data_IF_638247628188
#
_entry.id   IF_638247628188
#
_cell.length_a   1.000
_cell.length_b   1.000
_cell.length_c   1.000
_cell.angle_alpha   90.00
_cell.angle_beta   90.00
_cell.angle_gamma   90.00
#
_symmetry.space_group_name_H-M   'P 1'
#
loop_
_entity.id
_entity.type
_entity.pdbx_description
1 polymer ?
#
# COMPACT_ATOMS: atom_id res chain seq x y z
N UNK A 1 -20.08 8.32 0.42
CA UNK A 1 -20.44 9.79 0.91
C UNK A 1 -19.12 10.00 0.65
N UNK A 2 -18.92 11.63 0.89
CA UNK A 2 -17.36 11.49 0.81
C UNK A 2 -16.65 11.28 1.95
N UNK A 3 -16.24 10.06 2.51
CA UNK A 3 -15.50 9.09 3.69
C UNK A 3 -13.74 8.96 3.17
N UNK A 4 -12.93 9.39 3.94
CA UNK A 4 -11.96 8.81 4.25
C UNK A 4 -11.09 7.43 5.16
N UNK A 5 -10.64 6.85 4.65
CA UNK A 5 -10.07 5.87 4.81
C UNK A 5 -9.05 5.23 4.59
N UNK A 6 -8.19 3.95 5.15
CA UNK A 6 -7.10 3.87 4.54
C UNK A 6 -7.05 2.21 3.58
N UNK A 7 -8.24 2.13 3.68
CA UNK A 7 -8.91 0.53 2.79
C UNK A 7 -9.27 0.88 1.55
N UNK A 8 -10.50 0.06 0.88
CA UNK A 8 -10.74 -0.29 -0.57
C UNK A 8 -10.99 1.14 -1.22
N UNK A 9 -9.98 1.40 -2.51
CA UNK A 9 -10.30 2.45 -3.24
C UNK A 9 -9.47 4.07 -2.90
N UNK A 10 -8.44 3.61 -1.97
CA UNK A 10 -7.56 4.51 -1.92
C UNK A 10 -6.25 4.23 -0.91
N UNK A 11 -6.21 3.45 -0.70
CA UNK A 11 -4.92 2.04 -0.49
C UNK A 11 -3.92 2.41 -1.29
N UNK A 12 -4.11 2.26 -2.05
CA UNK A 12 -2.52 2.04 -3.44
C UNK A 12 -2.10 4.03 -3.56
N UNK A 13 -2.62 4.44 -3.31
CA UNK A 13 -2.66 5.91 -3.62
C UNK A 13 -1.42 6.03 -2.01
N UNK A 14 -1.52 5.90 -1.11
CA UNK A 14 -1.11 6.17 0.16
C UNK A 14 0.48 5.43 -0.07
N UNK A 15 0.52 4.08 -0.79
CA UNK A 15 1.59 3.13 -1.35
C UNK A 15 2.78 3.96 -2.44
N UNK A 16 1.56 4.43 -3.48
CA UNK A 16 2.48 4.59 -4.20
C UNK A 16 2.72 6.41 -4.69
N UNK A 17 2.19 7.18 -3.47
CA UNK A 17 3.29 7.91 -3.00
C UNK A 17 4.81 8.20 -2.22
N UNK A 18 4.97 6.82 -1.55
CA UNK A 18 6.21 6.28 -0.72
C UNK A 18 6.65 5.55 -2.03
N UNK A 19 6.02 4.58 -2.68
CA UNK A 19 7.05 3.76 -3.63
C UNK A 19 7.66 4.57 -4.83
N UNK A 20 6.94 5.51 -5.25
CA UNK A 20 7.32 6.35 -6.49
C UNK A 20 8.63 7.33 -5.75
N UNK A 21 8.49 7.54 -4.78
CA UNK A 21 9.31 8.50 -3.94
C UNK A 21 10.66 7.60 -4.13
N UNK A 22 10.59 6.30 -3.72
CA UNK A 22 11.36 5.12 -3.13
C UNK A 22 12.19 5.14 -4.97
N UNK A 23 11.57 4.74 -5.86
CA UNK A 23 11.60 4.50 -7.25
C UNK A 23 12.50 5.73 -8.04
N UNK A 24 11.62 6.62 -7.74
CA UNK A 24 11.97 8.03 -8.65
C UNK A 24 13.36 9.07 -7.95
N UNK A 25 12.93 9.00 -6.74
CA UNK A 25 13.52 10.10 -5.87
C UNK A 25 12.60 11.71 -5.75
N UNK A 26 11.75 11.72 -6.34
CA UNK A 26 10.97 13.14 -6.39
C UNK A 26 10.45 13.44 -5.09
N UNK A 27 10.89 14.28 -4.34
CA UNK A 27 10.75 14.67 -2.99
C UNK A 27 9.11 15.84 -2.81
N UNK A 28 8.34 15.72 -3.94
CA UNK A 28 6.79 16.08 -3.89
C UNK A 28 5.94 14.86 -3.85
N UNK A 29 6.68 13.58 -3.92
CA UNK A 29 5.79 12.20 -3.34
C UNK A 29 5.87 12.03 -2.13
N UNK A 30 7.03 12.09 -1.68
CA UNK A 30 7.16 12.05 0.14
C UNK A 30 6.52 13.14 0.98
N UNK A 31 6.34 14.53 0.16
CA UNK A 31 5.96 15.51 1.07
C UNK A 31 4.33 14.92 1.01
N UNK A 32 3.97 14.32 -0.43
CA UNK A 32 2.33 14.16 -0.50
C UNK A 32 2.08 13.05 0.59
N UNK A 33 2.77 11.91 0.72
CA UNK A 33 2.86 10.76 1.45
C UNK A 33 3.09 11.21 3.13
N UNK A 34 3.41 12.07 3.44
CA UNK A 34 4.19 12.64 4.56
C UNK A 34 2.85 13.28 5.26
N UNK A 35 1.83 14.01 4.11
CA UNK A 35 0.91 14.94 4.88
C UNK A 35 -0.30 14.20 4.96
N UNK A 36 -0.77 13.08 3.99
CA UNK A 36 -1.56 11.81 3.64
C UNK A 36 -1.60 11.36 5.21
N UNK A 37 -0.56 10.80 5.13
CA UNK A 37 -0.13 9.86 6.39
C UNK A 37 -0.18 10.11 7.66
N UNK A 38 0.27 11.15 8.16
CA UNK A 38 0.17 11.90 9.27
C UNK A 38 -1.80 12.30 9.39
N UNK A 39 -2.21 13.09 8.48
CA UNK A 39 -3.38 12.76 8.57
C UNK A 39 -4.56 11.68 8.66
N UNK A 40 -3.82 10.85 8.25
CA UNK A 40 -4.50 9.23 8.72
C UNK A 40 -4.13 8.53 10.00
N UNK A 41 -2.83 9.40 10.23
CA UNK A 41 -3.09 8.62 11.94
C UNK A 41 -3.31 9.53 12.67
N UNK A 42 -4.02 10.49 12.54
CA UNK A 42 -4.64 11.56 13.44
C UNK A 42 -6.02 11.88 13.40
N UNK A 43 -6.61 11.20 11.94
CA UNK A 43 -8.14 11.49 12.02
C UNK A 43 -8.80 9.61 11.93
N UNK A 44 -8.16 8.77 11.26
CA UNK A 44 -8.89 7.70 10.99
C UNK A 44 -8.50 6.41 12.08
N UNK A 45 -7.26 6.57 12.56
CA UNK A 45 -6.52 5.57 13.77
C UNK A 45 -7.67 5.70 15.25
N UNK A 46 -8.22 4.84 15.22
CA UNK A 46 -9.01 4.27 16.81
C UNK A 46 -8.35 2.90 17.45
N UNK A 47 -7.61 3.17 18.25
CA UNK A 47 -6.71 2.11 19.08
C UNK A 47 -5.66 1.65 18.00
N UNK A 48 -5.56 0.40 17.76
CA UNK A 48 -4.98 -0.58 16.76
C UNK A 48 -5.45 -0.76 15.80
N UNK A 49 -6.85 0.26 15.33
CA UNK A 49 -7.88 0.40 13.87
C UNK A 49 -7.49 1.28 13.54
N UNK A 50 -7.69 1.20 11.82
CA UNK A 50 -8.10 2.69 11.14
C UNK A 50 -9.76 2.36 10.54
N UNK A 51 -10.55 3.29 10.52
CA UNK A 51 -11.53 3.32 10.53
C UNK A 51 -11.62 4.97 9.47
N UNK A 52 -13.32 4.11 8.67
CA UNK A 52 -13.77 5.47 7.80
C UNK A 52 -14.29 6.36 8.78
N UNK A 53 -13.43 7.57 8.00
CA UNK A 53 -14.66 8.85 8.91
C UNK A 53 -14.92 9.70 7.51
N UNK A 54 -16.00 10.40 8.17
CA UNK A 54 -16.53 12.21 6.97
C UNK A 54 -15.44 12.93 7.12
N UNK A 55 -14.88 12.69 5.19
CA UNK A 55 -13.38 14.07 5.36
C UNK A 55 -14.06 15.02 6.09
N UNK A 56 -14.83 16.31 5.95
CA UNK A 56 -14.87 17.16 6.88
C UNK A 56 -15.04 17.56 8.13
N UNK A 57 -15.75 16.91 8.92
CA UNK A 57 -16.31 16.48 9.98
C UNK A 57 -15.77 15.78 11.13
N UNK A 58 -14.88 14.77 10.44
CA UNK A 58 -13.81 13.79 11.02
C UNK A 58 -14.80 12.61 11.89
N UNK A 59 -16.31 12.63 11.71
CA UNK A 59 -17.24 11.52 12.77
C UNK A 59 -17.07 10.24 12.17
N UNK A 60 -16.66 9.48 12.79
CA UNK A 60 -16.91 8.07 12.26
C UNK A 60 -18.28 7.88 11.90
N UNK A 61 -17.93 7.05 10.25
CA UNK A 61 -18.89 6.67 9.48
C UNK A 61 -19.46 5.58 9.06
N UNK A 62 -17.97 4.38 9.61
CA UNK A 62 -18.24 3.41 8.88
C UNK A 62 -16.93 2.20 10.34
N UNK A 63 -17.31 1.83 11.06
CA UNK A 63 -16.14 1.69 12.39
C UNK A 63 -15.70 -0.09 12.08
N UNK A 64 -15.48 0.12 10.61
CA UNK A 64 -14.88 -1.24 10.03
C UNK A 64 -13.97 -1.82 10.14
N UNK A 65 -13.21 -2.68 10.54
CA UNK A 65 -11.78 -3.26 9.73
C UNK A 65 -12.25 -3.79 8.47
N UNK A 66 -11.95 -3.69 7.22
CA UNK A 66 -11.74 -3.88 6.13
C UNK A 66 -10.62 -4.80 5.49
N UNK A 67 -10.33 -5.89 5.05
CA UNK A 67 -8.76 -7.06 4.61
C UNK A 67 -7.68 -6.04 3.86
N UNK A 68 -7.99 -4.97 2.79
CA UNK A 68 -7.03 -4.43 2.03
C UNK A 68 -6.44 -3.41 3.32
N UNK A 69 -7.18 -2.75 4.40
CA UNK A 69 -6.43 -2.38 5.18
C UNK A 69 -4.98 -3.25 5.91
N UNK A 70 -5.18 -3.97 5.57
CA UNK A 70 -4.04 -4.75 6.17
C UNK A 70 -2.43 -5.32 5.87
N UNK A 71 -2.68 -4.07 4.65
CA UNK A 71 -0.85 -3.31 3.94
C UNK A 71 -0.45 -2.31 4.28
N UNK A 72 -0.98 -1.66 5.36
CA UNK A 72 -1.04 -0.55 6.56
C UNK A 72 0.45 -0.51 7.31
N UNK A 73 0.46 -1.84 7.73
CA UNK A 73 1.57 -2.06 8.82
C UNK A 73 2.94 -2.51 7.95
N UNK A 74 2.82 -2.65 6.47
CA UNK A 74 3.60 -3.34 5.95
C UNK A 74 4.22 -1.79 5.23
N UNK A 75 3.58 -0.97 4.75
CA UNK A 75 3.84 0.60 4.70
C UNK A 75 4.60 1.61 5.90
N UNK A 76 4.02 0.90 7.14
CA UNK A 76 4.26 2.23 8.19
C UNK A 76 5.59 1.49 8.57
N UNK A 77 6.39 0.00 8.29
CA UNK A 77 7.05 -0.79 8.32
C UNK A 77 7.84 -0.01 7.49
N UNK A 78 7.68 0.44 5.96
CA UNK A 78 9.09 1.17 4.98
C UNK A 78 9.07 2.54 5.31
N UNK A 79 8.61 3.30 6.26
CA UNK A 79 9.06 4.60 6.17
C UNK A 79 9.55 4.45 7.95
N UNK A 80 9.78 3.36 8.61
CA UNK A 80 10.32 3.48 10.02
C UNK A 80 9.65 3.67 10.99
N UNK A 81 8.33 3.59 10.85
CA UNK A 81 7.23 3.65 12.00
C UNK A 81 6.91 2.42 12.55
N UNK A 82 7.97 1.33 13.49
CA UNK A 82 7.59 0.24 14.02
C UNK A 82 6.65 -0.08 14.33
N UNK A 83 6.55 0.86 16.04
CA UNK A 83 5.98 0.87 16.64
C UNK A 83 4.10 0.51 16.67
N UNK A 84 3.57 1.77 16.09
CA UNK A 84 2.30 1.88 15.13
C UNK A 84 2.25 0.27 14.56
N UNK A 85 2.78 0.16 13.71
CA UNK A 85 3.02 -0.88 12.69
C UNK A 85 2.82 -2.14 13.34
N UNK A 86 3.87 -2.59 14.41
CA UNK A 86 3.37 -3.99 15.52
C UNK A 86 2.22 -3.98 15.98
N UNK A 87 1.53 -2.96 16.26
CA UNK A 87 0.44 -2.63 17.66
C UNK A 87 -0.64 -3.28 16.27
N UNK A 88 -0.96 -2.63 15.36
CA UNK A 88 -2.43 -2.99 14.44
C UNK A 88 -1.82 -4.22 13.71
N UNK A 89 -0.81 -4.61 13.13
CA UNK A 89 -0.64 -5.43 12.72
C UNK A 89 -0.39 -7.00 13.62
N UNK A 90 -0.73 -6.59 14.83
CA UNK A 90 -0.89 -8.00 16.20
C UNK A 90 -2.63 -8.21 16.38
N UNK A 91 -3.52 -6.81 16.12
CA UNK A 91 -4.66 -6.64 16.13
C UNK A 91 -4.97 -7.50 15.23
N UNK A 92 -4.48 -7.05 13.82
CA UNK A 92 -5.38 -8.03 12.62
C UNK A 92 -4.80 -9.07 12.39
N UNK A 93 -3.71 -10.04 13.39
CA UNK A 93 -3.82 -11.06 13.22
C UNK A 93 -4.43 -11.90 14.64
N UNK A 94 -4.97 -11.14 15.53
CA UNK A 94 -5.86 -11.50 16.26
C UNK A 94 -7.10 -11.59 15.77
N UNK A 95 -7.17 -11.06 14.88
CA UNK A 95 -8.88 -11.37 14.01
C UNK A 95 -8.34 -12.66 12.70
N UNK A 96 -7.55 -12.59 12.45
CA UNK A 96 -6.94 -13.83 11.72
C UNK A 96 -6.82 -15.41 12.80
N UNK A 97 -6.06 -15.41 13.66
CA UNK A 97 -6.37 -16.49 14.72
C UNK A 97 -7.97 -16.90 14.62
N UNK A 98 -9.19 -15.59 15.18
CA UNK A 98 -9.68 -16.07 15.57
C UNK A 98 -11.32 -16.62 14.35
N UNK A 99 -11.18 -15.74 12.91
CA UNK A 99 -11.71 -16.44 12.19
C UNK A 99 -11.27 -17.68 10.76
N UNK A 100 -9.70 -17.41 11.30
CA UNK A 100 -9.12 -18.39 10.17
C UNK A 100 -8.74 -17.79 8.78
N UNK A 101 -9.13 -16.81 8.80
CA UNK A 101 -9.34 -16.02 7.51
C UNK A 101 -9.52 -14.07 7.88
N UNK A 102 -9.18 -13.34 7.14
CA UNK A 102 -9.60 -11.83 7.13
C UNK A 102 -10.81 -11.94 6.24
N UNK A 103 -11.97 -11.57 6.86
CA UNK A 103 -13.33 -11.05 5.86
C UNK A 103 -13.24 -9.72 4.98
N UNK A 104 -13.80 -9.26 3.85
CA UNK A 104 -13.64 -8.49 3.47
C UNK A 104 -14.38 -7.07 4.25
N UNK A 105 -14.80 -7.83 5.28
CA UNK A 105 -14.95 -6.20 6.41
C UNK A 105 -15.62 -7.11 7.85
N UNK A 106 -15.10 -6.82 8.47
CA UNK A 106 -15.57 -7.51 10.27
C UNK A 106 -15.62 -5.58 11.05
N UNK A 107 -16.98 -5.43 11.96
CA UNK A 107 -17.55 -4.77 12.45
C UNK A 107 -17.06 -4.36 14.10
N UNK A 108 -16.20 -3.46 14.36
CA UNK A 108 -15.21 -3.80 15.33
C UNK A 108 -16.47 -2.97 16.92
N UNK A 109 -17.48 -3.04 16.59
CA UNK A 109 -18.15 -2.33 17.59
C UNK A 109 -19.03 -3.86 18.14
N UNK A 110 -19.71 -4.56 17.14
CA UNK A 110 -20.51 -5.65 17.59
C UNK A 110 -19.39 -7.32 17.59
N UNK A 111 -18.16 -7.06 16.73
CA UNK A 111 -17.70 -8.35 16.62
C UNK A 111 -17.82 -8.95 16.41
N UNK A 112 -18.23 -8.80 14.55
CA UNK A 112 -19.15 -9.58 13.74
C UNK A 112 -18.14 -9.17 12.66
N UNK A 113 -18.43 -10.37 11.64
CA UNK A 113 -18.19 -10.33 10.58
C UNK A 113 -19.56 -9.54 9.59
N UNK A 114 -19.48 -8.59 8.56
CA UNK A 114 -19.75 -7.28 8.15
C UNK A 114 -20.81 -8.04 7.27
N UNK A 115 -21.94 -7.99 7.58
CA UNK A 115 -23.15 -8.51 5.97
C UNK A 115 -22.88 -8.03 4.69
N UNK A 116 -23.20 -8.55 3.90
CA UNK A 116 -22.32 -7.94 2.77
C UNK A 116 -21.26 -7.70 2.01
N UNK A 117 -19.89 -8.12 3.29
CA UNK A 117 -18.46 -8.00 2.84
C UNK A 117 -18.06 -9.79 4.00
N UNK A 118 -18.76 -10.68 3.76
CA UNK A 118 -18.74 -11.99 4.45
C UNK A 118 -16.98 -12.52 3.69
N UNK A 119 -16.91 -12.22 2.49
CA UNK A 119 -16.03 -13.09 1.66
C UNK A 119 -14.49 -12.86 1.99
N UNK A 120 -13.48 -13.98 1.48
CA UNK A 120 -12.16 -14.12 1.71
C UNK A 120 -11.65 -14.54 0.17
N UNK A 121 -11.36 -13.45 -0.61
CA UNK A 121 -10.87 -13.82 -1.89
C UNK A 121 -9.41 -14.12 -2.18
N UNK A 122 -9.07 -14.56 -0.85
CA UNK A 122 -7.16 -15.08 -0.83
C UNK A 122 -6.36 -13.83 -0.97
N UNK A 123 -6.88 -13.09 -0.65
CA UNK A 123 -6.30 -11.66 -0.22
C UNK A 123 -4.73 -11.80 0.67
N UNK A 124 -4.05 -10.51 0.08
CA UNK A 124 -2.34 -11.22 0.43
C UNK A 124 -1.75 -10.14 1.20
N UNK A 125 -2.32 -9.09 1.61
CA UNK A 125 -2.18 -7.96 2.58
C UNK A 125 -1.83 -8.00 3.99
N UNK A 126 -1.90 -9.42 4.14
CA UNK A 126 -1.49 -9.84 6.02
C UNK A 126 -0.36 -10.01 5.90
N UNK A 127 0.09 -10.97 4.61
CA UNK A 127 0.93 -11.83 4.48
C UNK A 127 2.43 -10.59 4.19
N UNK A 128 1.68 -9.79 3.38
CA UNK A 128 2.90 -9.05 3.02
C UNK A 128 3.35 -8.06 4.01
N UNK A 129 2.11 -7.77 4.46
CA UNK A 129 2.65 -7.02 6.26
C UNK A 129 3.27 -8.40 7.11
N UNK A 130 3.10 -9.05 7.10
CA UNK A 130 4.07 -10.33 8.05
C UNK A 130 5.33 -10.12 7.28
N UNK A 131 5.87 -10.12 5.88
CA UNK A 131 6.91 -10.38 5.50
C UNK A 131 7.72 -9.08 5.64
N UNK A 132 7.05 -7.46 5.88
CA UNK A 132 8.27 -6.43 5.91
C UNK A 132 8.31 -6.42 7.39
N UNK A 133 7.30 -6.79 8.45
CA UNK A 133 7.23 -6.82 9.38
C UNK A 133 8.83 -7.86 10.36
N UNK A 134 8.45 -8.93 9.73
CA UNK A 134 9.91 -9.63 10.00
C UNK A 134 10.94 -9.31 9.58
N UNK A 135 11.48 -8.67 8.15
CA UNK A 135 12.60 -8.27 7.55
C UNK A 135 12.95 -7.07 8.28
N UNK A 136 12.04 -6.34 8.62
CA UNK A 136 12.73 -4.83 9.71
C UNK A 136 12.75 -5.42 11.48
N UNK A 137 12.23 -6.39 11.39
CA UNK A 137 12.32 -7.15 13.01
C UNK A 137 13.11 -7.69 13.60
N UNK A 138 13.45 -8.85 12.52
CA UNK A 138 13.98 -10.32 12.94
C UNK A 138 12.79 -10.79 13.95
N UNK A 139 12.11 -10.57 14.41
CA UNK A 139 10.90 -11.61 15.22
C UNK A 139 10.46 -12.44 14.89
N UNK A 140 10.50 -13.51 15.62
CA UNK A 140 9.75 -15.06 15.39
C UNK A 140 8.38 -14.90 15.02
N UNK A 141 7.63 -14.08 16.31
CA UNK A 141 6.62 -13.72 16.27
C UNK A 141 5.72 -13.77 14.71
N UNK A 142 6.24 -13.02 13.49
CA UNK A 142 5.68 -12.99 12.01
C UNK A 142 5.95 -13.77 11.68
N UNK A 143 6.97 -15.02 11.80
CA UNK A 143 7.25 -16.26 11.22
C UNK A 143 6.07 -17.06 11.80
N UNK A 144 5.94 -16.92 13.31
CA UNK A 144 4.66 -18.39 13.56
C UNK A 144 3.05 -17.28 12.86
N UNK A 145 3.00 -16.27 12.82
CA UNK A 145 1.91 -15.37 11.61
C UNK A 145 1.75 -16.00 11.25
N UNK A 146 2.75 -16.00 9.73
CA UNK A 146 2.56 -16.44 8.44
C UNK A 146 2.84 -18.37 8.73
N UNK A 147 3.04 -18.55 9.47
CA UNK A 147 2.59 -20.27 9.76
C UNK A 147 0.97 -20.54 9.82
N UNK A 148 0.30 -19.97 10.73
CA UNK A 148 -1.02 -19.46 11.09
C UNK A 148 -1.56 -19.31 9.50
N UNK A 149 -1.12 -18.48 9.25
CA UNK A 149 -1.66 -18.22 7.85
C UNK A 149 -1.34 -19.39 6.58
N UNK A 150 -0.25 -19.93 6.60
CA UNK A 150 -0.67 -21.30 5.51
C UNK A 150 -1.03 -22.11 6.10
N UNK A 151 -1.52 -22.44 7.69
CA UNK A 151 -2.80 -23.21 7.65
C UNK A 151 -3.88 -23.44 7.59
N UNK A 152 -4.47 -21.82 7.25
CA UNK A 152 -5.16 -21.55 6.76
C UNK A 152 -5.55 -21.63 5.75
N UNK A 153 -4.86 -21.26 4.61
CA UNK A 153 -4.68 -21.82 3.46
C UNK A 153 -4.75 -23.09 2.59
N UNK A 154 -4.45 -23.88 3.78
CA UNK A 154 -3.97 -25.19 3.35
C UNK A 154 -4.97 -26.11 3.01
N UNK A 155 -6.07 -25.42 3.93
CA UNK A 155 -7.57 -25.97 4.60
C UNK A 155 -8.55 -25.26 3.49
N UNK A 156 -8.09 -24.73 2.63
CA UNK A 156 -8.79 -24.23 1.01
C UNK A 156 -8.22 -24.97 0.10
N UNK A 157 -7.37 -25.84 0.34
CA UNK A 157 -6.50 -26.67 -1.02
C UNK A 157 -7.80 -27.28 -1.59
N UNK A 158 -8.56 -27.44 -3.11
CA UNK A 158 -9.17 -28.03 -3.64
C UNK A 158 -8.43 -28.73 -4.72
N UNK A 159 -8.60 -29.78 -5.79
CA UNK A 159 -7.82 -30.13 -6.40
C UNK A 159 -7.25 -29.60 -7.48
N UNK A 160 -7.48 -28.42 -8.17
CA UNK A 160 -7.21 -27.39 -9.35
C UNK A 160 -6.36 -26.12 -8.61
N UNK A 161 -6.49 -26.00 -7.08
CA UNK A 161 -5.64 -24.86 -6.47
C UNK A 161 -6.36 -24.82 -5.51
N UNK A 162 -6.27 -23.59 -4.87
CA UNK A 162 -7.07 -23.16 -3.32
C UNK A 162 -8.27 -22.09 -3.87
N UNK A 163 -9.58 -22.41 -2.87
CA UNK A 163 -10.23 -21.91 -3.59
C UNK A 163 -10.75 -20.53 -2.51
N UNK A 164 -11.23 -19.69 -3.02
CA UNK A 164 -11.69 -18.10 -2.11
C UNK A 164 -13.23 -18.52 -1.24
N UNK A 165 -13.27 -17.81 -0.31
CA UNK A 165 -14.60 -18.05 0.61
C UNK A 165 -15.77 -17.09 -0.19
N UNK A 166 -16.90 -17.25 -0.31
CA UNK A 166 -17.77 -16.30 -0.33
C UNK A 166 -18.36 -15.95 1.32
N UNK A 167 -18.47 -16.78 1.86
CA UNK A 167 -18.40 -16.58 3.62
C UNK A 167 -17.27 -17.07 4.27
N UNK A 168 -16.59 -16.69 4.79
CA UNK A 168 -15.61 -17.10 5.91
C UNK A 168 -16.55 -17.78 7.46
N UNK A 169 -17.63 -17.44 7.50
CA UNK A 169 -18.44 -17.90 8.84
C UNK A 169 -18.96 -19.05 8.85
N UNK A 170 -19.58 -19.52 7.62
CA UNK A 170 -19.97 -20.82 7.08
C UNK A 170 -19.13 -21.92 6.41
N UNK A 171 -17.58 -21.12 6.01
CA UNK A 171 -16.91 -21.70 5.07
C UNK A 171 -17.21 -22.18 3.39
N UNK A 172 -18.06 -21.22 3.01
CA UNK A 172 -18.58 -21.37 1.60
C UNK A 172 -18.06 -21.13 0.93
N UNK A 173 -17.40 -22.47 0.08
CA UNK A 173 -15.73 -22.27 -1.15
C UNK A 173 -16.87 -21.57 -1.79
N UNK A 174 -16.38 -20.86 -2.73
CA UNK A 174 -16.32 -20.34 -3.83
C UNK A 174 -15.53 -20.76 -5.28
N UNK A 175 -16.04 -21.16 -6.57
CA UNK A 175 -14.77 -21.55 -7.45
C UNK A 175 -14.01 -20.49 -8.42
N UNK A 176 -13.21 -19.70 -7.35
CA UNK A 176 -12.82 -18.63 -7.97
C UNK A 176 -11.17 -19.24 -7.18
N UNK A 177 -10.13 -18.09 -8.07
CA UNK A 177 -8.48 -18.42 -7.48
C UNK A 177 -8.19 -17.28 -8.01
N UNK A 178 -8.01 -15.79 -7.37
CA UNK A 178 -7.61 -14.78 -7.75
C UNK A 178 -6.09 -14.42 -8.26
N UNK A 179 -5.60 -14.03 -9.41
CA UNK A 179 -4.54 -13.61 -9.77
C UNK A 179 -3.39 -13.67 -9.14
N UNK A 180 -4.07 -12.56 -8.04
CA UNK A 180 -2.80 -11.74 -7.13
C UNK A 180 -2.46 -13.11 -5.52
N UNK A 181 -3.74 -14.01 -5.48
CA UNK A 181 -2.97 -15.59 -4.97
C UNK A 181 -2.12 -15.55 -4.76
N UNK A 182 -1.49 -15.74 -6.51
CA UNK A 182 -0.03 -16.14 -6.92
C UNK A 182 1.06 -15.38 -6.87
N UNK A 183 0.38 -14.02 -7.55
CA UNK A 183 1.62 -13.01 -7.77
C UNK A 183 2.38 -12.43 -6.37
N UNK A 184 0.99 -12.62 -5.30
CA UNK A 184 1.54 -11.94 -4.18
C UNK A 184 1.08 -12.58 -2.97
N UNK A 185 -0.17 -13.22 -2.49
CA UNK A 185 0.32 -13.69 -1.31
C UNK A 185 0.78 -15.22 -1.04
N UNK A 186 1.17 -16.27 -2.50
CA UNK A 186 1.85 -17.42 -1.96
C UNK A 186 3.84 -16.28 -1.72
N UNK A 187 4.33 -15.67 -2.91
CA UNK A 187 5.07 -14.60 -2.85
C UNK A 187 5.51 -14.06 -1.40
N UNK A 188 4.81 -13.26 -1.07
CA UNK A 188 5.07 -12.98 0.12
C UNK A 188 5.29 -14.16 1.52
N UNK A 189 4.74 -15.41 1.73
CA UNK A 189 4.83 -16.26 2.32
C UNK A 189 6.03 -17.12 1.98
N UNK A 190 6.62 -17.26 0.73
CA UNK A 190 7.71 -17.90 0.51
C UNK A 190 8.52 -16.55 0.99
N UNK A 191 8.79 -15.65 0.72
CA UNK A 191 9.60 -14.46 1.21
C UNK A 191 10.06 -14.41 2.84
N UNK A 192 8.83 -14.54 3.25
CA UNK A 192 8.53 -14.54 4.65
C UNK A 192 9.63 -15.67 5.14
N UNK A 193 9.74 -16.79 4.64
CA UNK A 193 9.95 -17.92 4.99
C UNK A 193 11.06 -18.45 4.54
N UNK A 194 11.40 -17.75 3.50
CA UNK A 194 13.22 -17.54 2.67
C UNK A 194 14.22 -16.46 2.98
N UNK A 195 14.75 -16.11 4.33
CA UNK A 195 15.12 -14.65 4.23
C UNK A 195 16.60 -14.73 3.91
N UNK A 196 17.08 -16.10 3.58
CA UNK A 196 18.11 -15.58 2.43
C UNK A 196 18.34 -16.08 0.85
N UNK A 197 17.02 -15.82 0.47
CA UNK A 197 16.71 -15.85 -0.66
C UNK A 197 17.70 -14.96 -1.59
N UNK A 198 18.71 -14.81 -2.23
CA UNK A 198 19.72 -14.30 -2.88
C UNK A 198 19.28 -13.13 -4.18
N UNK A 199 17.90 -13.62 -4.56
CA UNK A 199 17.44 -12.29 -5.67
C UNK A 199 16.83 -11.07 -4.68
N UNK A 200 16.17 -11.76 -3.27
CA UNK A 200 15.41 -10.81 -2.85
C UNK A 200 15.76 -9.73 -1.57
N UNK A 201 17.35 -10.75 -0.97
CA UNK A 201 18.27 -10.10 0.27
C UNK A 201 19.12 -9.67 -0.38
N UNK A 202 19.49 -9.61 -0.85
CA UNK A 202 20.63 -8.47 -2.05
C UNK A 202 20.01 -7.58 -3.18
N UNK A 203 18.62 -7.53 -3.29
CA UNK A 203 18.24 -6.80 -4.60
C UNK A 203 18.17 -5.45 -4.29
N UNK A 204 18.60 -4.48 -4.66
CA UNK A 204 17.70 -3.09 -4.60
C UNK A 204 16.46 -2.84 -5.58
N UNK A 205 15.07 -2.93 -4.64
CA UNK A 205 13.82 -2.60 -5.56
C UNK A 205 12.84 -2.45 -4.75
N UNK A 206 12.12 -2.19 -5.23
CA UNK A 206 10.67 -1.69 -4.56
C UNK A 206 9.40 -2.60 -5.31
N UNK A 207 8.40 -3.51 -4.27
CA UNK A 207 7.47 -4.02 -4.78
C UNK A 207 6.26 -2.81 -5.21
N UNK A 208 5.89 -3.15 -5.85
CA UNK A 208 4.61 -2.89 -6.54
C UNK A 208 3.80 -2.54 -5.76
N UNK A 209 2.11 -2.25 -5.90
CA UNK A 209 1.17 -2.72 -4.96
C UNK A 209 0.64 -4.35 -5.49
N UNK A 210 0.45 -4.99 -6.46
CA UNK A 210 0.73 -6.22 -6.99
C UNK A 210 2.24 -7.02 -6.82
N UNK A 211 2.92 -6.50 -5.82
CA UNK A 211 4.08 -7.71 -5.44
C UNK A 211 4.94 -7.23 -6.49
N UNK A 212 5.10 -6.74 -7.61
CA UNK A 212 5.96 -7.37 -8.98
C UNK A 212 7.63 -6.12 -8.01
N UNK A 213 8.80 -6.84 -8.38
CA UNK A 213 9.78 -6.32 -7.88
C UNK A 213 10.33 -5.57 -9.02
N UNK A 214 10.20 -3.93 -8.62
CA UNK A 214 11.15 -3.14 -10.04
C UNK A 214 12.59 -2.95 -8.85
N UNK A 215 13.27 -2.54 -10.16
CA UNK A 215 14.99 -2.35 -9.57
C UNK A 215 14.79 -0.55 -9.54
N UNK A 216 15.60 -0.42 -8.39
CA UNK A 216 15.83 1.23 -7.72
C UNK A 216 16.48 1.71 -8.88
N UNK A 217 17.29 0.69 -9.89
CA UNK A 217 18.30 1.22 -11.16
C UNK A 217 17.37 1.89 -12.13
N UNK A 218 16.02 1.46 -12.43
CA UNK A 218 15.21 1.81 -12.90
C UNK A 218 14.50 3.16 -13.07
N UNK A 219 15.11 4.16 -11.89
CA UNK A 219 14.46 5.24 -11.45
C UNK A 219 16.11 6.11 -11.35
N UNK A 220 17.21 5.62 -10.88
CA UNK A 220 18.24 6.08 -11.41
C UNK A 220 18.84 6.62 -12.75
N UNK A 221 18.66 5.43 -13.25
CA UNK A 221 19.09 5.86 -14.92
C UNK A 221 18.19 6.66 -15.65
N UNK A 222 17.49 7.52 -15.38
CA UNK A 222 16.86 8.91 -16.24
C UNK A 222 16.87 10.12 -15.46
N UNK A 223 17.79 10.55 -14.47
CA UNK A 223 18.06 11.77 -14.23
C UNK A 223 18.76 12.41 -15.26
N UNK A 224 19.62 12.10 -16.26
CA UNK A 224 19.88 12.72 -17.27
C UNK A 224 19.05 12.81 -18.55
N UNK A 225 17.44 12.15 -18.65
CA UNK A 225 17.13 12.04 -19.59
C UNK A 225 15.71 12.81 -19.41
N UNK A 226 15.56 13.67 -18.43
CA UNK A 226 14.87 15.26 -17.92
C UNK A 226 15.68 15.78 -17.98
N UNK A 227 16.79 16.35 -18.97
CA UNK A 227 17.33 17.62 -19.14
C UNK A 227 16.28 18.38 -19.92
N UNK A 228 15.27 19.08 -18.65
CA UNK A 228 14.56 20.38 -19.32
C UNK A 228 14.74 20.67 -20.77
N UNK A 229 13.42 20.39 -20.96
CA UNK A 229 13.16 21.83 -22.56
C UNK A 229 13.84 23.06 -22.30
N UNK A 230 14.68 23.79 -22.45
CA UNK A 230 15.61 25.02 -22.21
C UNK A 230 14.00 25.77 -23.23
N UNK A 231 13.49 26.76 -22.68
CA UNK A 231 12.34 27.66 -22.86
C UNK A 231 13.14 28.46 -22.82
N UNK A 232 13.81 29.37 -23.72
CA UNK A 232 14.80 29.80 -24.50
C UNK A 232 13.91 31.63 -23.48
N UNK A 233 14.72 32.20 -22.83
CA UNK A 233 14.47 33.66 -22.34
C UNK A 233 14.50 34.16 -23.94
N UNK A 234 13.28 34.81 -24.06
CA UNK A 234 13.13 35.81 -24.62
C UNK A 234 12.87 37.15 -23.82
N UNK A 235 13.29 37.60 -23.44
CA UNK A 235 13.27 39.36 -22.78
C UNK A 235 14.92 39.82 -22.60
N UNK A 236 14.91 41.16 -23.43
CA UNK A 236 15.92 41.73 -23.96
C UNK A 236 15.96 42.48 -25.18
N UNK A 237 14.88 43.73 -25.41
CA UNK A 237 15.35 45.00 -24.94
C UNK A 237 15.85 45.58 -25.97
N UNK A 238 15.18 47.11 -26.37
CA UNK A 238 15.41 48.56 -26.63
C UNK A 238 16.04 48.47 -27.96
N UNK A 239 15.68 49.67 -28.80
CA UNK A 239 15.64 50.05 -30.03
C UNK A 239 14.86 51.20 -30.15
N UNK A 240 14.72 52.22 -29.97
CA UNK A 240 13.89 53.30 -30.48
C UNK A 240 15.10 54.03 -31.97
N UNK A 241 14.76 53.55 -32.79
CA UNK A 241 15.14 54.44 -34.41
C UNK A 241 14.64 55.63 -34.60
N UNK A 242 15.32 56.89 -34.63
CA UNK A 242 14.75 57.76 -34.92
C UNK A 242 14.45 58.09 -36.52
N UNK A 243 12.91 58.97 -36.80
CA UNK A 243 12.96 58.46 -38.30
C UNK A 243 13.11 60.38 -37.83
N UNK A 244 13.91 60.66 -38.60
CA UNK A 244 14.42 62.24 -39.40
C UNK A 244 15.37 62.45 -40.46
N UNK A 245 14.90 62.99 -42.14
CA UNK A 245 15.54 63.09 -42.95
C UNK A 245 15.44 63.09 -44.30
N UNK A 246 14.06 62.99 -44.76
CA UNK A 246 14.24 63.41 -46.22
C UNK A 246 14.59 64.92 -46.49
N UNK A 247 15.36 65.11 -47.95
CA UNK A 247 15.74 66.42 -47.63
C UNK A 247 15.07 67.24 -48.60
N UNK A 248 15.23 68.36 -49.12
CA UNK A 248 15.01 69.17 -49.80
C UNK A 248 15.18 70.53 -49.21
N UNK A 249 16.55 71.46 -50.75
CA UNK A 249 16.07 72.51 -51.16
C UNK A 249 16.80 73.66 -50.68
N UNK A 250 18.03 74.01 -51.59
CA UNK A 250 18.45 75.19 -51.85
C UNK A 250 19.28 76.22 -50.33
#
# INVERSE_FOLDING_TARGET
QPDAGVGRGIDSFYEYMLKAHMLLGGAEYLAAFHDAYRAAGRHLKHGAWYIDVHTSTTAVTSPLFNSLQCFWPGMQVMVGDLEPAVDTLRAFHTLWRHLGVHPEGFNLVNLEVQQGQTGYPLRPEHAESLFYAHRATGRSEWLRAGADVLRSLQALVVPCGVAALSDVVNRTAEDTMESFFLSETLKYLYLLFDPDDAVYTHGKYVFTTEAHPLPLALGLHNASLFERPSFGSYGGEGGVEGHGGEGGVE
#
